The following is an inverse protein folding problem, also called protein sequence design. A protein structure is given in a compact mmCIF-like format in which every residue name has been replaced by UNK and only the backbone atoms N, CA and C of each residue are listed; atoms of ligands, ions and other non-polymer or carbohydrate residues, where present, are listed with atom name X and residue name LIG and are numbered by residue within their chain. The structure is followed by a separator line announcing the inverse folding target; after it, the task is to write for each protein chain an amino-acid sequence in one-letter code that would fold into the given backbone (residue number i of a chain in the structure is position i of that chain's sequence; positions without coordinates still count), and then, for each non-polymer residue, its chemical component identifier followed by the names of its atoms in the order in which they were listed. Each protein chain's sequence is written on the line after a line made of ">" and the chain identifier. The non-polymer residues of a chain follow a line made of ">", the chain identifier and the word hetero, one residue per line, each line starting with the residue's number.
data_IF_893066188561
#
_entry.id   IF_893066188561
#
_cell.length_a   1.000
_cell.length_b   1.000
_cell.length_c   1.000
_cell.angle_alpha   90.00
_cell.angle_beta   90.00
_cell.angle_gamma   90.00
#
_symmetry.space_group_name_H-M   'P 1'
#
loop_
_entity.id
_entity.type
_entity.pdbx_description
1 polymer ?
#
# COMPACT_ATOMS: atom_id res chain seq x y z
N UNK A 1 24.43 -2.03 53.31
CA UNK A 1 23.68 -3.11 53.04
C UNK A 1 23.11 -1.90 51.79
N UNK A 2 23.12 -2.29 50.64
CA UNK A 2 23.49 -1.51 49.15
C UNK A 2 21.82 -1.45 48.64
N UNK A 3 21.49 -0.09 49.30
CA UNK A 3 20.11 0.12 48.31
C UNK A 3 20.06 0.04 46.70
N UNK A 4 19.80 -0.79 45.87
CA UNK A 4 19.55 -1.13 44.64
C UNK A 4 18.11 -0.62 44.61
N UNK A 5 18.01 0.70 44.09
CA UNK A 5 16.71 1.36 43.57
C UNK A 5 16.36 0.34 42.01
N UNK A 6 15.18 0.59 42.62
CA UNK A 6 14.02 -0.83 41.38
C UNK A 6 14.08 -0.09 39.89
N UNK A 7 15.11 0.07 38.96
CA UNK A 7 15.08 0.51 37.47
C UNK A 7 13.80 0.43 36.74
N UNK A 8 13.03 1.56 36.85
CA UNK A 8 11.76 1.95 36.16
C UNK A 8 12.20 1.07 34.64
N UNK A 9 11.39 0.40 34.16
CA UNK A 9 11.44 -0.44 32.62
C UNK A 9 11.85 0.68 31.80
N UNK A 10 12.67 0.20 30.97
CA UNK A 10 13.20 1.24 29.93
C UNK A 10 11.88 1.98 29.35
N UNK A 11 11.83 3.06 29.01
CA UNK A 11 11.21 3.94 27.97
C UNK A 11 11.08 3.90 26.65
N UNK A 12 10.37 2.37 26.51
CA UNK A 12 10.56 1.91 24.81
C UNK A 12 11.84 1.88 24.13
N UNK A 13 11.69 0.22 23.97
CA UNK A 13 12.98 -0.05 23.19
C UNK A 13 13.65 0.15 22.24
N UNK A 14 12.96 1.39 21.22
CA UNK A 14 13.55 2.11 20.29
C UNK A 14 14.31 3.64 20.75
N UNK A 15 14.26 4.01 21.77
CA UNK A 15 14.62 5.30 22.44
C UNK A 15 15.94 4.73 22.44
N UNK A 16 16.09 3.62 23.34
CA UNK A 16 17.61 3.24 23.62
C UNK A 16 18.21 3.09 22.81
N UNK A 17 17.67 2.22 21.64
CA UNK A 17 18.70 2.37 20.09
C UNK A 17 18.50 3.52 19.72
N UNK A 18 17.76 4.21 19.92
CA UNK A 18 18.24 5.59 19.04
C UNK A 18 19.32 6.30 19.81
N UNK A 19 19.54 6.40 21.52
CA UNK A 19 20.12 6.89 22.20
C UNK A 19 21.88 6.19 22.02
N UNK A 20 22.02 5.09 21.97
CA UNK A 20 23.02 4.04 22.05
C UNK A 20 23.80 4.98 20.43
N UNK A 21 22.94 5.02 19.77
CA UNK A 21 23.19 5.43 18.23
C UNK A 21 23.93 7.22 17.99
N UNK A 22 22.89 8.13 18.70
CA UNK A 22 23.85 9.37 19.21
C UNK A 22 25.04 9.31 20.10
N UNK A 23 25.14 8.57 20.96
CA UNK A 23 25.89 8.59 21.75
C UNK A 23 27.42 8.12 21.21
N UNK A 24 27.08 7.23 19.95
CA UNK A 24 28.23 6.70 18.85
C UNK A 24 28.57 7.76 18.28
N UNK A 25 27.64 8.94 17.66
CA UNK A 25 28.43 9.59 16.47
C UNK A 25 28.67 10.97 17.45
N UNK A 26 27.92 10.80 18.50
CA UNK A 26 29.25 12.09 19.62
C UNK A 26 30.49 11.57 19.55
N UNK A 27 30.40 10.30 20.08
CA UNK A 27 31.98 9.91 20.13
C UNK A 27 32.81 9.51 19.00
N UNK A 28 32.32 9.51 18.05
CA UNK A 28 33.05 9.91 16.29
C UNK A 28 33.03 11.38 16.45
N UNK A 29 32.15 12.47 16.28
CA UNK A 29 32.13 13.53 16.25
C UNK A 29 33.61 14.54 16.81
N UNK A 30 33.49 13.72 18.15
CA UNK A 30 34.93 14.09 19.19
C UNK A 30 36.09 14.06 18.51
N UNK A 31 36.20 12.32 18.33
CA UNK A 31 37.08 11.66 17.93
C UNK A 31 38.13 12.67 16.41
N UNK A 32 36.83 13.12 15.79
CA UNK A 32 37.24 13.73 14.37
C UNK A 32 37.80 15.42 14.62
N UNK A 33 36.77 15.81 15.50
CA UNK A 33 37.36 17.23 15.98
C UNK A 33 38.46 17.26 16.81
N UNK A 34 39.40 16.58 17.02
CA UNK A 34 40.69 17.01 17.75
C UNK A 34 41.77 17.41 17.41
N UNK A 35 41.79 17.28 16.13
CA UNK A 35 42.88 18.13 14.60
C UNK A 35 42.36 19.68 14.47
N UNK A 36 43.53 20.28 14.16
CA UNK A 36 43.35 21.90 12.99
C UNK A 36 42.16 21.99 12.65
N UNK A 37 41.21 22.27 12.85
CA UNK A 37 39.69 22.73 11.91
C UNK A 37 39.62 23.55 10.85
N UNK A 38 40.13 24.10 9.60
CA UNK A 38 39.92 24.91 8.83
C UNK A 38 37.88 25.47 8.96
N UNK A 39 38.09 27.11 8.66
CA UNK A 39 37.05 27.19 9.22
C UNK A 39 35.52 26.34 8.55
N UNK A 40 35.55 25.97 7.15
CA UNK A 40 35.03 25.30 6.50
C UNK A 40 33.99 23.74 7.13
N UNK A 41 35.32 23.26 8.26
CA UNK A 41 35.20 22.07 8.27
C UNK A 41 34.76 22.27 9.95
N UNK A 42 35.03 23.61 10.37
CA UNK A 42 33.93 24.02 12.16
C UNK A 42 32.54 24.13 11.64
N UNK A 43 32.21 24.87 10.44
CA UNK A 43 30.49 24.35 10.37
C UNK A 43 29.76 23.55 9.97
N UNK A 44 30.65 22.47 9.58
CA UNK A 44 30.22 20.90 9.36
C UNK A 44 30.02 20.05 10.81
N UNK A 45 31.18 20.15 11.63
CA UNK A 45 31.57 19.70 12.97
C UNK A 45 30.27 20.57 13.97
N UNK A 46 30.02 21.64 13.71
CA UNK A 46 28.70 22.30 14.83
C UNK A 46 27.83 22.20 13.95
N UNK A 47 27.24 21.87 12.45
CA UNK A 47 25.76 21.34 11.99
C UNK A 47 25.49 19.91 12.11
N UNK A 48 26.96 19.01 12.22
CA UNK A 48 26.71 17.38 12.74
C UNK A 48 26.62 17.91 14.40
N UNK A 49 27.13 18.66 15.32
CA UNK A 49 26.29 18.39 16.33
C UNK A 49 24.91 19.19 17.39
N UNK A 50 24.50 20.09 16.19
CA UNK A 50 23.24 20.89 16.77
C UNK A 50 22.07 19.32 15.64
N UNK A 51 22.47 18.56 14.84
CA UNK A 51 21.74 18.05 14.54
C UNK A 51 21.52 16.52 15.55
N UNK A 52 22.62 15.96 16.09
CA UNK A 52 22.57 15.17 17.42
C UNK A 52 22.03 15.82 18.51
N UNK A 53 22.17 16.75 19.35
CA UNK A 53 21.48 17.57 20.04
C UNK A 53 19.61 17.56 19.37
N UNK A 54 19.27 17.81 18.64
CA UNK A 54 17.85 17.58 18.17
C UNK A 54 17.42 16.26 18.54
N UNK A 55 18.36 15.51 17.20
CA UNK A 55 18.06 14.02 18.22
C UNK A 55 17.56 13.49 19.70
N UNK A 56 18.84 13.61 20.11
CA UNK A 56 19.02 13.52 21.71
C UNK A 56 17.72 14.21 22.39
N UNK A 57 17.57 15.58 22.55
CA UNK A 57 16.04 16.41 22.57
C UNK A 57 14.54 15.67 22.37
N UNK A 58 14.82 15.15 21.00
CA UNK A 58 13.34 14.52 20.83
C UNK A 58 13.26 12.96 21.41
N UNK A 59 14.62 12.32 21.33
CA UNK A 59 14.35 11.09 22.22
C UNK A 59 14.23 10.86 23.33
N UNK A 60 14.18 12.23 24.26
CA UNK A 60 14.39 12.50 25.65
C UNK A 60 12.84 12.84 26.06
N UNK A 61 12.26 13.30 25.03
CA UNK A 61 10.87 14.05 24.83
C UNK A 61 9.68 13.39 25.45
N UNK A 62 9.08 13.32 26.96
CA UNK A 62 8.41 12.39 27.57
C UNK A 62 7.28 13.05 27.05
N UNK A 63 6.18 11.77 25.92
CA UNK A 63 4.89 12.46 25.70
C UNK A 63 3.85 11.57 26.94
N UNK A 64 3.13 12.35 27.34
CA UNK A 64 2.29 11.57 27.70
C UNK A 64 1.25 10.82 27.11
N UNK A 65 -0.13 10.61 27.78
CA UNK A 65 -1.05 9.88 27.30
C UNK A 65 -1.85 10.39 25.81
N UNK A 66 -2.34 11.78 26.21
CA UNK A 66 -2.62 12.98 25.12
C UNK A 66 -1.77 12.70 23.86
N UNK A 67 -0.10 12.34 24.07
CA UNK A 67 0.27 12.31 22.91
C UNK A 67 0.75 10.94 22.11
N UNK A 68 0.13 9.85 22.65
CA UNK A 68 0.30 8.61 21.86
C UNK A 68 0.39 8.82 20.48
N UNK A 69 0.09 9.23 19.92
CA UNK A 69 0.49 9.65 18.58
C UNK A 69 1.11 10.30 18.02
N UNK A 70 1.42 11.33 18.38
CA UNK A 70 2.76 12.16 18.41
C UNK A 70 4.11 11.23 18.28
N UNK A 71 3.94 10.18 19.28
CA UNK A 71 5.58 9.06 19.58
C UNK A 71 6.00 8.55 18.38
N UNK A 72 5.32 8.68 16.95
CA UNK A 72 5.77 8.56 15.68
C UNK A 72 6.63 9.45 15.37
N UNK A 73 5.73 10.73 15.13
CA UNK A 73 6.53 12.07 14.52
C UNK A 73 8.00 12.47 15.33
N UNK A 74 8.09 12.31 16.90
CA UNK A 74 8.98 11.95 17.47
C UNK A 74 10.52 11.04 17.42
N UNK A 75 9.73 10.18 16.76
CA UNK A 75 11.07 8.74 16.32
C UNK A 75 11.40 9.48 15.02
N UNK A 76 10.46 9.48 14.18
CA UNK A 76 11.03 10.17 12.60
C UNK A 76 12.00 11.25 12.94
N UNK A 77 11.52 12.44 14.11
CA UNK A 77 12.75 13.57 14.14
C UNK A 77 13.56 13.32 14.30
N UNK A 78 14.19 12.41 15.58
CA UNK A 78 15.31 11.54 16.04
C UNK A 78 15.91 10.74 14.78
N UNK A 79 15.29 9.86 14.12
CA UNK A 79 16.50 9.09 12.98
C UNK A 79 16.47 10.25 11.93
N UNK A 80 15.68 10.79 11.73
CA UNK A 80 16.06 11.86 10.55
C UNK A 80 17.76 12.85 10.63
N UNK A 81 17.07 13.22 12.32
CA UNK A 81 18.01 14.08 12.61
C UNK A 81 19.85 13.62 12.50
N UNK A 82 19.82 11.92 13.10
CA UNK A 82 20.96 10.65 13.11
C UNK A 82 21.22 10.86 11.74
N UNK A 83 20.26 10.66 10.77
CA UNK A 83 21.11 10.43 9.15
C UNK A 83 21.41 11.78 8.99
N UNK A 84 21.11 12.80 9.26
CA UNK A 84 22.03 13.82 8.71
C UNK A 84 23.27 14.05 9.43
N UNK A 85 23.54 13.65 11.00
CA UNK A 85 24.88 13.67 11.08
C UNK A 85 25.42 12.66 10.59
N UNK A 86 24.85 11.49 9.94
CA UNK A 86 25.78 10.21 9.71
C UNK A 86 26.24 10.75 8.05
N UNK A 87 25.36 11.64 7.36
CA UNK A 87 25.67 12.28 6.20
C UNK A 87 27.11 13.84 6.51
N UNK A 88 26.72 13.78 6.93
CA UNK A 88 27.98 15.16 7.54
C UNK A 88 29.27 14.03 8.02
N UNK A 89 28.91 13.06 8.85
CA UNK A 89 29.90 12.51 9.26
C UNK A 89 31.08 12.18 8.26
N UNK A 90 30.46 11.38 7.07
CA UNK A 90 31.50 11.18 5.70
C UNK A 90 32.09 12.29 5.21
N UNK A 91 31.89 13.50 5.78
CA UNK A 91 32.33 14.67 5.01
C UNK A 91 33.66 15.16 5.93
N UNK A 92 33.39 14.49 7.14
CA UNK A 92 34.53 14.85 8.27
C UNK A 92 35.41 13.93 8.83
N UNK A 93 35.24 12.36 8.41
CA UNK A 93 36.11 11.69 8.75
C UNK A 93 37.48 11.25 7.88
N UNK A 94 38.48 10.87 7.90
CA UNK A 94 39.64 10.41 7.01
C UNK A 94 39.45 9.50 5.73
N UNK A 95 40.11 9.70 4.72
CA UNK A 95 39.80 9.31 3.38
C UNK A 95 39.74 7.42 3.37
N UNK A 96 40.76 7.12 4.64
CA UNK A 96 41.10 5.60 5.03
C UNK A 96 39.39 5.67 5.80
N UNK A 97 39.40 5.95 6.24
CA UNK A 97 37.60 5.82 7.10
C UNK A 97 36.43 5.62 6.13
N UNK A 98 36.89 6.65 5.18
CA UNK A 98 35.51 6.83 4.14
C UNK A 98 35.85 5.33 3.50
N UNK A 99 37.17 5.10 2.70
CA UNK A 99 37.68 3.66 2.07
C UNK A 99 36.73 2.47 2.78
N UNK A 100 36.60 2.57 4.14
CA UNK A 100 36.35 1.10 5.21
C UNK A 100 34.96 1.37 5.03
N UNK A 101 34.44 2.60 5.03
CA UNK A 101 33.03 2.77 5.29
C UNK A 101 31.97 2.52 3.78
N UNK A 102 32.98 2.45 2.98
CA UNK A 102 32.19 2.78 1.47
C UNK A 102 31.54 1.64 1.30
N UNK A 103 31.69 0.05 1.76
CA UNK A 103 31.07 -1.20 1.85
C UNK A 103 29.43 -0.88 2.66
N UNK A 104 29.31 -0.46 3.62
CA UNK A 104 28.41 -0.04 4.64
C UNK A 104 27.24 0.59 3.38
N UNK A 105 28.20 1.85 3.14
CA UNK A 105 27.16 2.95 2.23
C UNK A 105 26.41 2.35 1.02
N UNK A 106 27.58 1.39 0.57
CA UNK A 106 26.89 0.66 -0.93
C UNK A 106 25.20 -0.11 -0.49
N UNK A 107 26.12 -0.56 0.63
CA UNK A 107 24.37 -2.05 0.94
C UNK A 107 23.61 -1.10 1.14
N UNK A 108 23.43 0.63 1.91
CA UNK A 108 21.95 1.59 2.62
C UNK A 108 21.65 1.69 0.81
N UNK A 109 22.75 1.82 0.04
CA UNK A 109 22.55 2.57 -1.38
C UNK A 109 21.38 1.31 -2.35
N UNK A 110 21.52 0.25 -2.21
CA UNK A 110 21.40 -0.94 -2.68
C UNK A 110 20.12 -1.05 -2.52
N UNK A 111 19.82 -0.65 -1.32
CA UNK A 111 18.54 -1.26 -0.45
C UNK A 111 17.14 -0.43 -0.67
N UNK A 112 17.73 1.01 -1.33
CA UNK A 112 17.10 1.90 -1.25
C UNK A 112 16.86 3.25 -2.59
N UNK A 113 17.63 2.66 -3.62
CA UNK A 113 17.90 3.98 -4.58
C UNK A 113 18.03 2.53 -5.92
N UNK A 114 16.69 3.29 -6.68
CA UNK A 114 16.45 2.26 -8.34
C UNK A 114 17.85 1.40 -8.39
N UNK A 115 18.01 0.77 -9.19
CA UNK A 115 18.70 0.02 -10.10
C UNK A 115 19.79 0.74 -10.76
N UNK A 116 18.97 1.75 -11.82
CA UNK A 116 19.38 2.56 -13.30
C UNK A 116 19.89 3.87 -12.28
N UNK A 117 19.58 4.21 -10.92
CA UNK A 117 19.87 5.30 -10.13
C UNK A 117 21.38 5.50 -10.50
N UNK A 118 21.64 6.79 -11.27
CA UNK A 118 22.75 7.50 -12.31
C UNK A 118 23.91 7.56 -10.42
N UNK A 119 23.42 8.09 -9.69
CA UNK A 119 24.46 7.57 -8.37
C UNK A 119 24.91 6.47 -8.10
N UNK A 120 23.72 5.07 -7.78
CA UNK A 120 23.87 4.03 -7.41
C UNK A 120 25.06 3.40 -8.54
N UNK A 121 24.88 3.57 -9.61
CA UNK A 121 25.85 2.94 -10.98
C UNK A 121 27.52 3.21 -11.09
N UNK A 122 27.33 5.11 -10.72
CA UNK A 122 28.82 5.42 -10.85
C UNK A 122 29.37 5.34 -9.39
N UNK A 123 28.53 5.34 -8.13
CA UNK A 123 29.42 4.77 -6.69
C UNK A 123 30.04 3.46 -6.98
N UNK A 124 28.71 2.04 -7.32
CA UNK A 124 29.29 1.04 -7.79
C UNK A 124 30.32 0.39 -8.49
N UNK A 125 30.53 1.79 -9.27
CA UNK A 125 31.52 1.60 -10.70
C UNK A 125 32.89 1.47 -9.61
N UNK A 126 32.76 2.80 -8.68
CA UNK A 126 34.17 2.92 -8.11
C UNK A 126 34.60 2.59 -6.71
N UNK A 127 33.52 1.24 -6.21
CA UNK A 127 33.32 0.99 -5.11
C UNK A 127 34.87 0.21 -4.57
N UNK A 128 34.86 -0.66 -6.02
CA UNK A 128 36.53 -1.56 -5.56
C UNK A 128 37.67 -0.74 -5.35
N UNK A 129 37.91 0.65 -6.25
CA UNK A 129 38.97 1.23 -5.85
C UNK A 129 38.95 2.10 -4.81
N UNK A 130 37.85 2.51 -4.45
CA UNK A 130 37.69 2.98 -2.69
C UNK A 130 38.05 2.16 -2.01
N UNK A 131 37.46 0.75 -1.54
CA UNK A 131 38.12 0.30 -0.81
C UNK A 131 39.15 -0.70 -0.63
N UNK A 132 39.92 -0.22 -2.11
CA UNK A 132 41.46 -0.30 -2.38
C UNK A 132 42.22 0.55 -1.80
N UNK A 133 41.60 1.46 -1.27
CA UNK A 133 42.51 2.98 -0.50
C UNK A 133 42.82 4.03 -2.26
N UNK A 134 42.10 4.05 -2.85
CA UNK A 134 42.21 4.66 -3.86
C UNK A 134 41.00 6.40 -3.83
N UNK A 135 40.56 6.31 -3.19
CA UNK A 135 39.45 7.04 -2.74
C UNK A 135 40.05 8.63 -2.79
N UNK A 136 38.74 9.03 -4.04
CA UNK A 136 39.41 10.54 -4.29
C UNK A 136 38.69 11.47 -3.76
N UNK A 137 38.83 12.73 -3.49
CA UNK A 137 37.69 13.91 -2.77
C UNK A 137 36.24 13.69 -3.37
N UNK A 138 36.18 13.39 -4.96
CA UNK A 138 35.06 12.98 -5.51
C UNK A 138 34.79 11.93 -5.47
N UNK A 139 35.27 10.90 -5.49
CA UNK A 139 34.61 9.69 -4.29
C UNK A 139 33.42 10.16 -3.47
N UNK A 140 34.64 10.79 -2.34
CA UNK A 140 33.96 11.11 -1.06
C UNK A 140 32.36 11.74 -1.44
N UNK A 141 32.43 12.82 -1.97
CA UNK A 141 31.40 13.85 -2.62
C UNK A 141 30.27 12.76 -3.30
N UNK A 142 30.56 11.96 -4.21
CA UNK A 142 29.55 10.70 -4.68
C UNK A 142 29.20 10.28 -3.81
N UNK A 143 30.05 9.71 -2.79
CA UNK A 143 29.02 8.80 -1.71
C UNK A 143 28.51 9.06 -0.47
N UNK A 144 28.40 10.55 -0.39
CA UNK A 144 27.63 11.32 0.46
C UNK A 144 26.62 11.89 -0.26
N UNK A 145 26.42 11.91 -1.56
CA UNK A 145 24.98 12.26 -2.04
C UNK A 145 24.61 10.87 -2.28
N UNK A 146 24.95 9.70 -2.52
CA UNK A 146 24.39 8.12 -2.43
C UNK A 146 23.63 7.68 -1.33
N UNK A 147 24.45 8.18 0.27
CA UNK A 147 24.10 7.84 1.11
C UNK A 147 22.88 9.12 1.55
N UNK A 148 22.96 10.45 0.74
CA UNK A 148 21.70 11.14 1.52
C UNK A 148 20.50 11.13 0.94
N UNK A 149 20.51 10.36 -0.97
CA UNK A 149 19.62 9.94 -1.77
C UNK A 149 19.09 8.68 -0.96
N UNK A 150 19.61 7.77 -0.12
CA UNK A 150 19.28 6.52 0.17
C UNK A 150 18.80 6.85 1.24
N UNK A 151 18.84 7.95 2.29
CA UNK A 151 17.98 8.57 3.31
C UNK A 151 16.96 9.30 3.19
N UNK A 152 16.89 9.95 1.74
CA UNK A 152 15.54 10.69 2.10
C UNK A 152 14.75 9.65 1.55
N UNK A 153 15.20 8.44 -0.04
CA UNK A 153 14.34 7.32 -0.55
C UNK A 153 13.59 7.08 0.78
N UNK A 154 14.05 6.35 1.55
CA UNK A 154 13.88 5.77 2.82
C UNK A 154 12.72 6.60 3.89
N UNK A 155 12.80 7.76 3.84
CA UNK A 155 12.10 8.67 4.76
C UNK A 155 11.14 9.03 4.34
N UNK A 156 10.94 8.78 2.27
CA UNK A 156 9.48 8.85 1.46
C UNK A 156 8.88 7.36 1.65
N UNK A 157 9.56 6.32 1.72
CA UNK A 157 9.28 4.86 2.09
C UNK A 157 8.51 5.45 2.99
N UNK A 158 8.97 5.63 4.47
CA UNK A 158 8.37 5.80 5.76
C UNK A 158 7.24 7.04 5.26
N UNK A 159 7.03 7.57 4.65
CA UNK A 159 6.23 9.17 4.10
C UNK A 159 4.25 8.16 3.74
N UNK A 160 4.92 7.42 3.05
CA UNK A 160 4.06 6.50 2.23
C UNK A 160 3.43 5.89 3.48
N UNK A 161 4.09 4.91 4.30
CA UNK A 161 3.56 4.14 5.33
C UNK A 161 2.86 5.02 6.40
N UNK A 162 3.15 6.41 6.17
CA UNK A 162 2.35 7.23 7.49
C UNK A 162 1.16 7.67 6.95
N UNK A 163 1.09 8.26 6.17
CA UNK A 163 -0.20 8.27 5.19
C UNK A 163 -1.02 6.97 4.67
N UNK A 164 -0.74 6.05 4.62
CA UNK A 164 -1.70 4.80 4.76
C UNK A 164 -2.10 4.78 6.22
N UNK A 165 -1.50 4.51 7.21
CA UNK A 165 -1.79 4.67 8.52
C UNK A 165 -2.78 5.02 9.20
N UNK A 166 -2.49 6.68 8.91
CA UNK A 166 -3.17 8.42 9.23
C UNK A 166 -4.85 7.30 8.24
N UNK A 167 -4.76 7.13 7.32
CA UNK A 167 -6.17 6.78 6.50
C UNK A 167 -6.96 5.89 7.22
N UNK A 168 -6.18 4.80 7.28
CA UNK A 168 -6.53 3.74 7.82
C UNK A 168 -7.35 4.11 9.30
N UNK A 169 -6.52 5.17 10.16
CA UNK A 169 -7.49 5.21 11.89
C UNK A 169 -8.48 6.52 11.00
N UNK A 170 -8.28 7.03 10.45
CA UNK A 170 -9.81 8.07 10.03
C UNK A 170 -10.77 7.04 9.39
N UNK A 171 -10.46 6.44 8.53
CA UNK A 171 -11.64 5.51 7.97
C UNK A 171 -12.22 4.57 9.37
N UNK A 172 -11.09 3.75 10.35
CA UNK A 172 -11.69 3.21 11.46
C UNK A 172 -12.74 4.13 12.20
N UNK A 173 -12.24 5.71 12.36
CA UNK A 173 -13.06 6.29 13.12
C UNK A 173 -14.60 6.25 12.56
N UNK A 174 -14.40 6.89 11.05
CA UNK A 174 -15.48 6.91 10.35
C UNK A 174 -16.32 5.77 10.38
N UNK A 175 -16.07 4.82 10.06
CA UNK A 175 -16.40 3.12 10.18
C UNK A 175 -17.19 3.08 11.79
N UNK A 176 -16.96 3.23 12.48
CA UNK A 176 -17.35 3.04 13.82
C UNK A 176 -18.04 4.35 14.69
N UNK A 177 -17.98 5.15 13.90
CA UNK A 177 -18.49 6.79 13.77
C UNK A 177 -20.49 6.28 13.10
N UNK A 178 -20.06 5.75 11.92
CA UNK A 178 -21.57 5.03 11.56
C UNK A 178 -22.44 3.97 12.01
N UNK A 179 -21.42 2.75 12.40
CA UNK A 179 -21.93 2.00 13.44
C UNK A 179 -22.92 2.27 14.28
N UNK A 180 -21.98 2.75 15.51
CA UNK A 180 -22.02 3.54 16.30
C UNK A 180 -23.45 4.81 16.65
N UNK A 181 -23.72 5.57 15.79
CA UNK A 181 -25.01 5.61 14.81
C UNK A 181 -25.64 4.68 14.43
N UNK A 182 -26.04 4.15 14.32
CA UNK A 182 -27.33 2.64 13.72
C UNK A 182 -27.12 2.14 15.18
N UNK A 183 -26.21 1.91 15.53
CA UNK A 183 -27.14 1.40 17.09
C UNK A 183 -28.12 2.07 17.89
N UNK A 184 -27.16 3.50 18.07
CA UNK A 184 -27.78 4.69 18.76
C UNK A 184 -29.17 5.05 17.70
N UNK A 185 -29.20 5.03 16.37
CA UNK A 185 -30.74 5.33 15.95
C UNK A 185 -31.73 3.95 15.65
N UNK A 186 -31.24 2.87 15.80
CA UNK A 186 -32.14 1.72 15.98
C UNK A 186 -32.54 1.76 17.95
N UNK A 187 -32.06 2.10 18.42
CA UNK A 187 -31.96 2.53 20.34
C UNK A 187 -33.45 3.52 20.20
N UNK A 188 -33.24 4.48 19.13
CA UNK A 188 -34.51 5.38 19.50
C UNK A 188 -35.64 4.87 18.52
N UNK A 189 -35.46 4.78 17.54
CA UNK A 189 -36.16 3.98 16.16
C UNK A 189 -36.30 2.31 15.79
N UNK A 190 -36.88 1.59 16.86
CA UNK A 190 -36.54 0.56 16.40
C UNK A 190 -37.63 -0.11 15.31
N UNK A 191 -38.43 0.35 15.77
CA UNK A 191 -39.70 0.26 14.11
C UNK A 191 -39.12 0.55 12.89
N UNK A 192 -38.29 1.67 12.25
CA UNK A 192 -37.99 2.09 11.47
C UNK A 192 -36.85 0.98 10.89
N UNK A 193 -36.04 0.30 11.69
CA UNK A 193 -35.04 -0.51 11.30
C UNK A 193 -35.00 -1.75 11.78
N UNK A 194 -36.59 -2.34 11.45
CA UNK A 194 -36.71 -4.18 12.78
C UNK A 194 -36.27 -5.36 11.76
N UNK A 195 -35.03 -5.78 12.32
CA UNK A 195 -34.59 -6.69 11.99
C UNK A 195 -35.04 -8.35 12.03
N UNK A 196 -36.44 -8.36 12.75
CA UNK A 196 -37.21 -9.06 12.77
C UNK A 196 -37.51 -10.07 11.81
N UNK A 197 -37.05 -11.04 11.56
CA UNK A 197 -37.72 -11.76 10.15
C UNK A 197 -39.33 -12.84 10.34
N UNK A 198 -39.99 -13.20 9.42
CA UNK A 198 -41.44 -13.54 9.44
C UNK A 198 -41.30 -14.74 8.69
N UNK A 199 -40.83 -15.97 9.04
CA UNK A 199 -40.85 -17.11 8.10
C UNK A 199 -42.15 -17.56 7.65
N UNK A 200 -42.15 -18.05 6.44
CA UNK A 200 -43.37 -18.73 5.83
C UNK A 200 -44.09 -19.63 6.59
N UNK A 201 -45.22 -19.17 7.03
CA UNK A 201 -45.96 -20.55 7.72
C UNK A 201 -46.45 -21.55 6.80
N UNK A 202 -46.10 -23.08 7.30
CA UNK A 202 -46.36 -24.27 6.72
C UNK A 202 -48.01 -24.20 6.31
N UNK A 203 -48.39 -24.58 5.15
CA UNK A 203 -49.76 -24.50 4.85
C UNK A 203 -50.93 -25.69 5.09
N UNK A 204 -51.24 -24.58 6.44
CA UNK A 204 -52.11 -25.93 7.35
C UNK A 204 -52.80 -25.35 8.69
N UNK A 205 -51.86 -24.42 9.26
CA UNK A 205 -52.37 -23.80 10.29
C UNK A 205 -52.66 -21.85 10.30
N UNK A 206 -53.77 -21.45 10.56
CA UNK A 206 -54.21 -20.38 10.83
C UNK A 206 -54.45 -19.63 11.98
N UNK A 207 -53.60 -20.27 12.89
CA UNK A 207 -53.90 -19.68 14.21
C UNK A 207 -52.80 -18.85 14.70
N UNK A 208 -51.57 -18.64 13.85
CA UNK A 208 -50.81 -17.40 14.12
C UNK A 208 -49.61 -17.38 13.32
N UNK A 209 -48.19 -16.38 13.20
CA UNK A 209 -46.94 -16.39 12.92
C UNK A 209 -45.85 -16.46 13.70
N UNK A 210 -45.16 -16.94 13.47
CA UNK A 210 -44.10 -17.11 14.10
C UNK A 210 -42.82 -15.71 13.56
N UNK A 211 -42.57 -14.90 14.37
CA UNK A 211 -41.51 -14.10 13.66
C UNK A 211 -40.24 -13.86 14.78
N UNK A 212 -39.17 -13.63 14.14
CA UNK A 212 -38.02 -14.10 14.93
C UNK A 212 -37.23 -12.73 15.09
N UNK A 213 -37.04 -11.87 15.98
CA UNK A 213 -36.14 -10.59 16.08
C UNK A 213 -34.65 -11.22 16.74
N UNK A 214 -33.52 -10.88 16.78
CA UNK A 214 -32.37 -10.38 17.34
C UNK A 214 -32.10 -11.09 18.62
N UNK A 215 -33.08 -10.31 19.27
CA UNK A 215 -32.73 -10.46 20.48
C UNK A 215 -34.32 -11.70 21.38
N UNK A 216 -35.24 -11.93 20.61
CA UNK A 216 -36.22 -12.52 20.65
C UNK A 216 -37.02 -13.43 19.99
N UNK A 217 -37.12 -14.29 20.24
CA UNK A 217 -38.52 -15.44 19.62
C UNK A 217 -39.97 -15.25 20.05
N UNK A 218 -40.65 -14.59 18.99
CA UNK A 218 -42.26 -14.68 19.33
C UNK A 218 -43.19 -15.39 18.85
N UNK A 219 -43.67 -16.32 19.20
CA UNK A 219 -44.74 -17.47 18.68
C UNK A 219 -45.64 -17.61 18.87
N UNK A 220 -46.86 -18.14 17.82
CA UNK A 220 -48.22 -17.49 17.56
C UNK A 220 -48.63 -16.32 17.74
N UNK A 221 -47.87 -15.14 17.05
CA UNK A 221 -48.65 -13.85 16.90
C UNK A 221 -49.65 -13.89 15.75
N UNK A 222 -50.31 -12.78 16.14
CA UNK A 222 -51.93 -12.63 15.41
C UNK A 222 -51.42 -12.67 13.89
N UNK A 223 -52.27 -12.93 12.98
CA UNK A 223 -51.81 -12.28 11.41
C UNK A 223 -51.81 -11.40 11.14
N UNK A 224 -50.83 -10.50 10.47
CA UNK A 224 -50.85 -9.13 10.13
C UNK A 224 -50.50 -8.26 11.16
N UNK A 225 -49.66 -9.13 12.52
CA UNK A 225 -49.17 -7.70 13.00
C UNK A 225 -47.89 -7.52 11.94
N UNK A 226 -47.82 -6.04 12.13
CA UNK A 226 -46.13 -5.79 10.84
C UNK A 226 -45.04 -6.05 12.19
N UNK A 227 -44.17 -6.98 11.87
CA UNK A 227 -42.55 -7.49 12.52
C UNK A 227 -41.71 -5.71 12.91
N UNK A 228 -42.05 -4.87 12.74
CA UNK A 228 -41.56 -3.79 13.25
C UNK A 228 -41.96 -3.58 14.63
N UNK A 229 -43.03 -4.21 14.80
CA UNK A 229 -43.87 -3.57 16.21
C UNK A 229 -43.35 -4.48 17.25
N UNK A 230 -42.54 -5.62 16.88
CA UNK A 230 -42.06 -6.26 17.54
C UNK A 230 -40.25 -5.87 18.11
N UNK A 231 -39.99 -5.09 16.94
CA UNK A 231 -38.48 -4.96 16.94
C UNK A 231 -38.07 -4.49 18.45
N UNK A 232 -36.64 -4.44 18.91
CA UNK A 232 -36.14 -4.21 20.18
C UNK A 232 -35.45 -2.93 19.96
N UNK A 233 -35.07 -2.23 20.59
CA UNK A 233 -33.95 -1.39 20.75
C UNK A 233 -32.31 -1.96 20.75
N UNK A 234 -32.30 -3.27 21.10
CA UNK A 234 -31.12 -4.00 21.37
C UNK A 234 -31.18 -5.02 20.36
N UNK A 235 -31.57 -5.03 19.25
CA UNK A 235 -31.64 -6.01 18.01
C UNK A 235 -30.39 -5.77 16.91
N UNK A 236 -30.15 -4.13 16.65
CA UNK A 236 -29.03 -3.86 15.84
C UNK A 236 -27.64 -4.12 16.44
N UNK A 237 -27.74 -3.34 17.90
CA UNK A 237 -26.40 -4.07 18.62
C UNK A 237 -26.04 -5.47 18.99
N UNK A 238 -27.44 -6.30 18.95
CA UNK A 238 -27.09 -7.59 19.25
C UNK A 238 -25.97 -8.46 18.06
N UNK A 239 -26.83 -8.02 16.53
CA UNK A 239 -26.34 -8.00 15.03
C UNK A 239 -25.20 -7.58 15.33
N UNK A 240 -24.23 -6.72 15.67
CA UNK A 240 -23.36 -5.66 15.44
C UNK A 240 -22.25 -6.36 16.49
N UNK A 241 -22.50 -7.11 17.61
CA UNK A 241 -21.95 -7.45 18.26
C UNK A 241 -21.37 -9.39 17.62
N UNK A 242 -22.58 -9.46 16.93
CA UNK A 242 -22.09 -10.77 16.40
C UNK A 242 -21.23 -10.81 15.03
N UNK A 243 -21.29 -9.83 14.40
CA UNK A 243 -20.69 -9.24 13.47
C UNK A 243 -19.29 -8.91 13.54
N UNK A 244 -19.01 -8.29 15.41
CA UNK A 244 -17.46 -7.86 15.13
C UNK A 244 -17.10 -9.73 16.26
N UNK A 245 -17.94 -10.23 16.49
CA UNK A 245 -17.14 -12.01 16.91
C UNK A 245 -16.84 -12.71 15.82
N UNK A 246 -17.65 -12.62 14.54
CA UNK A 246 -17.25 -12.97 13.31
C UNK A 246 -16.10 -12.15 12.38
N UNK A 247 -15.55 -11.11 12.73
CA UNK A 247 -14.65 -10.59 12.07
C UNK A 247 -13.52 -10.73 13.07
N UNK A 248 -13.24 -11.22 14.37
CA UNK A 248 -12.33 -11.18 15.33
C UNK A 248 -11.81 -12.44 14.98
N UNK A 249 -12.22 -13.06 14.40
CA UNK A 249 -12.20 -14.93 13.89
C UNK A 249 -10.91 -14.22 12.63
N UNK A 250 -11.30 -13.33 11.51
CA UNK A 250 -10.57 -13.24 10.88
C UNK A 250 -9.10 -12.41 10.81
N UNK A 251 -9.20 -11.32 12.09
CA UNK A 251 -8.42 -10.56 12.64
C UNK A 251 -7.15 -11.70 13.23
N UNK A 252 -7.78 -12.60 13.94
CA UNK A 252 -6.80 -13.60 14.35
C UNK A 252 -5.87 -14.39 13.56
N UNK A 253 -7.14 -15.17 12.80
CA UNK A 253 -6.46 -15.99 11.66
C UNK A 253 -5.06 -14.93 10.55
N UNK A 254 -5.74 -13.58 10.62
CA UNK A 254 -4.81 -13.16 9.90
C UNK A 254 -3.34 -12.77 10.62
N UNK A 255 -3.52 -12.42 12.12
CA UNK A 255 -2.31 -12.36 12.99
C UNK A 255 -1.51 -13.19 13.29
N UNK A 256 -2.15 -14.49 12.98
CA UNK A 256 -0.57 -15.60 12.80
C UNK A 256 -0.58 -15.96 11.84
N UNK A 257 -0.35 -15.11 10.73
CA UNK A 257 0.57 -14.77 9.73
C UNK A 257 1.25 -14.09 9.52
N UNK A 258 1.30 -13.37 10.74
CA UNK A 258 2.31 -11.99 11.18
C UNK A 258 3.94 -12.72 11.65
N UNK A 259 5.35 -12.90 11.24
CA UNK A 259 6.12 -13.38 11.93
C UNK A 259 6.85 -11.97 11.79
N UNK A 260 7.33 -11.53 12.96
CA UNK A 260 8.66 -10.12 13.16
C UNK A 260 8.27 -9.12 12.54
N UNK A 261 7.76 -8.33 13.07
CA UNK A 261 7.05 -6.86 12.47
C UNK A 261 8.38 -5.83 12.84
N UNK A 262 9.01 -5.95 12.44
CA UNK A 262 10.55 -4.74 12.12
C UNK A 262 10.12 -3.53 11.55
N UNK A 263 8.56 -3.48 11.58
CA UNK A 263 8.68 -2.29 10.68
C UNK A 263 7.42 -1.60 11.81
N UNK A 264 8.02 -0.19 12.00
CA UNK A 264 8.01 0.27 13.40
C UNK A 264 6.91 1.14 12.88
N UNK A 265 5.68 0.82 12.29
CA UNK A 265 4.41 1.85 12.09
C UNK A 265 3.31 0.82 12.47
N UNK A 266 3.44 -0.53 12.90
CA UNK A 266 2.27 -1.22 13.19
C UNK A 266 0.86 -1.06 12.21
N UNK A 267 1.65 -1.06 11.04
CA UNK A 267 0.28 -1.32 9.67
C UNK A 267 -0.51 -1.88 9.74
N UNK A 268 0.02 -3.65 9.73
CA UNK A 268 -0.95 -4.79 10.17
C UNK A 268 -1.76 -5.03 11.34
N UNK A 269 -1.62 -4.09 12.32
CA UNK A 269 -2.69 -3.77 13.47
C UNK A 269 -3.54 -2.96 13.26
N UNK A 270 -3.23 -1.60 12.44
CA UNK A 270 -3.95 -0.61 12.10
C UNK A 270 -4.79 -1.10 10.93
N UNK A 271 -4.74 -1.91 10.05
CA UNK A 271 -5.52 -2.60 8.95
C UNK A 271 -6.36 -4.26 9.78
N UNK A 272 -5.79 -4.57 10.98
CA UNK A 272 -6.98 -5.30 11.60
C UNK A 272 -7.72 -4.87 12.69
N UNK A 273 -7.37 -3.71 13.35
CA UNK A 273 -8.23 -2.70 14.22
C UNK A 273 -9.79 -2.31 13.25
N UNK A 274 -9.29 -1.73 11.94
CA UNK A 274 -10.35 -1.63 10.76
C UNK A 274 -11.57 -2.91 10.75
N UNK A 275 -10.85 -3.71 10.85
CA UNK A 275 -11.84 -5.23 10.43
C UNK A 275 -13.29 -5.33 11.51
N UNK A 276 -12.63 -4.63 13.31
CA UNK A 276 -13.57 -4.75 14.03
C UNK A 276 -15.18 -3.84 13.54
N UNK A 277 -15.17 -2.65 13.19
CA UNK A 277 -16.32 -1.99 12.40
C UNK A 277 -17.08 -1.96 11.28
N UNK A 278 -15.90 -2.78 10.41
CA UNK A 278 -16.42 -3.50 8.80
C UNK A 278 -16.99 -4.32 9.10
N UNK A 279 -16.75 -5.04 10.10
CA UNK A 279 -17.37 -6.66 10.47
C UNK A 279 -18.83 -6.24 10.42
N UNK A 280 -18.95 -5.36 12.26
CA UNK A 280 -20.16 -5.16 12.59
C UNK A 280 -21.51 -4.56 11.51
N UNK A 281 -20.55 -3.36 10.80
CA UNK A 281 -21.61 -2.76 9.20
C UNK A 281 -21.69 -4.22 8.16
N UNK A 282 -21.18 -5.04 8.33
CA UNK A 282 -21.29 -6.11 7.22
C UNK A 282 -21.98 -6.51 7.67
N UNK A 283 -21.93 -7.68 9.03
CA UNK A 283 -23.54 -8.29 9.71
C UNK A 283 -24.83 -7.36 9.38
N UNK A 284 -24.92 -5.91 9.77
CA UNK A 284 -26.01 -5.15 9.25
C UNK A 284 -26.73 -4.99 8.08
N UNK A 285 -25.55 -5.47 6.77
CA UNK A 285 -26.40 -4.60 5.77
C UNK A 285 -26.21 -6.19 5.07
N UNK A 286 -25.88 -7.40 5.52
CA UNK A 286 -25.96 -8.71 5.10
C UNK A 286 -27.68 -9.29 5.57
N UNK A 287 -27.79 -8.85 7.15
CA UNK A 287 -29.03 -9.52 7.19
C UNK A 287 -30.56 -8.76 6.81
N UNK A 288 -29.62 -6.95 6.22
CA UNK A 288 -30.72 -6.14 5.33
C UNK A 288 -31.24 -6.67 3.89
N UNK A 289 -29.92 -7.14 3.56
CA UNK A 289 -29.96 -8.21 2.07
C UNK A 289 -30.75 -9.46 2.09
N UNK A 290 -30.63 -10.03 3.51
CA UNK A 290 -31.63 -11.38 3.32
C UNK A 290 -33.19 -10.78 3.44
N UNK A 291 -33.04 -9.40 4.56
CA UNK A 291 -34.63 -8.94 4.66
C UNK A 291 -35.17 -8.78 3.40
N UNK A 292 -34.19 -8.06 2.28
CA UNK A 292 -34.81 -7.76 1.05
C UNK A 292 -35.63 -8.69 -0.02
N UNK A 293 -35.05 -9.95 0.35
CA UNK A 293 -35.10 -11.00 -0.47
C UNK A 293 -34.11 -10.74 -1.37
N UNK A 294 -32.81 -9.80 -1.67
CA UNK A 294 -32.07 -9.95 -2.65
C UNK A 294 -31.32 -11.09 -2.64
N UNK A 295 -31.29 -12.52 -1.80
CA UNK A 295 -30.76 -13.86 -2.11
C UNK A 295 -31.90 -14.57 -1.85
N UNK A 296 -32.21 -15.29 -3.05
CA UNK A 296 -33.57 -16.03 -2.70
C UNK A 296 -33.17 -17.23 -2.04
N UNK A 297 -33.73 -18.16 -1.30
CA UNK A 297 -33.53 -19.34 -1.00
C UNK A 297 -33.00 -19.31 1.02
N UNK A 298 -32.84 -17.55 1.24
CA UNK A 298 -32.01 -17.22 2.54
C UNK A 298 -33.19 -16.65 3.29
N UNK A 299 -34.13 -16.05 2.75
CA UNK A 299 -35.52 -15.03 3.18
C UNK A 299 -35.78 -15.55 4.57
N UNK A 300 -35.92 -16.90 5.07
CA UNK A 300 -36.91 -17.62 5.76
C UNK A 300 -35.59 -18.34 7.10
N UNK A 301 -35.56 -17.29 8.07
CA UNK A 301 -34.75 -17.47 9.47
C UNK A 301 -35.44 -17.88 10.58
N UNK A 302 -35.61 -19.35 10.99
CA UNK A 302 -36.42 -19.69 11.68
C UNK A 302 -35.71 -19.87 13.50
N UNK A 303 -34.97 -19.12 13.70
CA UNK A 303 -34.71 -18.71 15.07
C UNK A 303 -33.69 -17.56 15.23
N UNK A 304 -33.66 -17.48 16.29
CA UNK A 304 -32.26 -16.43 16.81
C UNK A 304 -31.14 -16.86 16.84
N UNK A 305 -30.39 -17.86 17.10
CA UNK A 305 -29.54 -18.94 16.24
C UNK A 305 -28.88 -18.61 15.29
N UNK A 306 -30.11 -18.80 14.13
CA UNK A 306 -29.21 -18.30 12.71
C UNK A 306 -29.22 -17.18 12.67
N UNK A 307 -30.40 -16.36 12.41
CA UNK A 307 -29.92 -14.55 12.48
C UNK A 307 -28.61 -14.20 13.08
N UNK A 308 -28.09 -14.85 14.25
CA UNK A 308 -26.89 -14.58 14.98
C UNK A 308 -25.82 -15.16 14.50
N UNK A 309 -25.90 -16.16 13.60
CA UNK A 309 -25.25 -17.27 13.03
C UNK A 309 -24.54 -16.56 11.43
N UNK A 310 -25.80 -15.98 10.60
CA UNK A 310 -25.66 -15.43 9.58
C UNK A 310 -24.99 -13.92 9.63
N UNK A 311 -25.38 -13.05 10.77
CA UNK A 311 -24.44 -12.26 11.38
C UNK A 311 -23.11 -12.12 11.49
N UNK A 312 -22.92 -13.18 12.24
CA UNK A 312 -21.34 -13.66 12.18
C UNK A 312 -20.55 -14.01 10.75
N UNK A 313 -21.52 -14.84 10.23
CA UNK A 313 -20.99 -15.37 8.94
C UNK A 313 -20.32 -13.98 7.90
N UNK A 314 -21.46 -12.76 8.04
CA UNK A 314 -21.28 -11.74 7.22
C UNK A 314 -20.32 -10.86 7.47
N UNK A 315 -20.07 -10.69 9.16
CA UNK A 315 -18.88 -10.25 10.17
C UNK A 315 -17.62 -10.68 9.44
N UNK A 316 -17.46 -11.94 9.23
CA UNK A 316 -16.19 -13.07 9.15
C UNK A 316 -16.01 -12.78 7.33
N UNK A 317 -17.44 -12.51 6.64
CA UNK A 317 -17.14 -12.21 4.73
C UNK A 317 -16.82 -11.17 4.26
N UNK A 318 -16.46 -10.07 5.50
CA UNK A 318 -16.34 -8.28 4.58
C UNK A 318 -15.71 -8.29 3.63
N UNK A 319 -14.58 -9.07 3.15
CA UNK A 319 -13.55 -9.29 2.67
C UNK A 319 -14.13 -9.69 0.81
N UNK A 320 -15.17 -10.13 1.40
CA UNK A 320 -16.02 -10.15 -0.44
C UNK A 320 -17.08 -9.51 -1.06
N UNK A 321 -17.52 -8.60 0.15
CA UNK A 321 -17.73 -7.82 -0.01
C UNK A 321 -17.06 -6.19 -0.23
N UNK A 322 -16.25 -6.61 0.40
CA UNK A 322 -14.94 -5.17 -0.44
C UNK A 322 -14.60 -5.15 -1.76
N UNK A 323 -14.43 -6.58 -2.03
CA UNK A 323 -13.88 -7.08 -3.30
C UNK A 323 -14.83 -6.77 -4.70
N UNK A 324 -16.06 -6.97 -4.07
CA UNK A 324 -17.41 -7.12 -5.25
C UNK A 324 -17.55 -5.33 -5.40
N UNK A 325 -17.49 -4.59 -4.16
CA UNK A 325 -17.17 -3.19 -4.99
C UNK A 325 -15.80 -2.17 -5.27
N UNK A 326 -15.10 -2.86 -4.95
CA UNK A 326 -14.02 -2.54 -5.77
C UNK A 326 -13.79 -3.10 -6.97
N UNK A 327 -14.23 -4.09 -7.37
CA UNK A 327 -14.18 -4.46 -8.85
C UNK A 327 -15.22 -3.83 -9.63
N UNK A 328 -15.99 -3.29 -9.54
CA UNK A 328 -17.17 -2.66 -9.96
C UNK A 328 -16.97 -1.34 -10.14
N UNK A 329 -16.13 -0.59 -8.88
CA UNK A 329 -15.68 0.71 -8.83
C UNK A 329 -13.62 0.94 -9.84
N UNK A 330 -13.80 -0.10 -9.97
CA UNK A 330 -12.48 -0.29 -11.00
C UNK A 330 -12.61 0.15 -12.39
N UNK A 331 -13.79 -0.94 -12.75
CA UNK A 331 -14.58 -1.22 -13.95
C UNK A 331 -14.82 0.31 -14.53
N UNK A 332 -15.84 0.84 -13.43
CA UNK A 332 -16.61 2.41 -13.80
C UNK A 332 -15.08 3.36 -14.04
N UNK A 333 -14.41 3.47 -13.20
CA UNK A 333 -13.33 4.19 -13.09
C UNK A 333 -12.11 3.77 -14.45
N UNK A 334 -11.97 2.59 -15.01
CA UNK A 334 -11.34 2.05 -16.00
C UNK A 334 -12.10 2.92 -17.50
N UNK A 335 -13.25 2.69 -17.26
CA UNK A 335 -14.57 3.24 -18.48
C UNK A 335 -14.33 4.90 -18.56
N UNK A 336 -14.22 5.68 -17.58
CA UNK A 336 -13.96 7.06 -17.37
C UNK A 336 -12.49 7.60 -17.76
N UNK A 337 -11.68 6.38 -17.15
CA UNK A 337 -9.93 6.74 -17.42
C UNK A 337 -9.73 6.43 -19.20
N UNK A 338 -10.57 5.53 -19.83
CA UNK A 338 -10.51 5.36 -21.32
C UNK A 338 -11.16 6.68 -22.01
N UNK A 339 -12.22 7.02 -22.00
CA UNK A 339 -12.58 8.02 -22.13
C UNK A 339 -11.68 9.88 -22.05
N UNK A 340 -11.21 9.68 -20.73
CA UNK A 340 -9.89 10.76 -21.17
C UNK A 340 -8.42 10.87 -21.40
N UNK A 341 -8.31 9.28 -21.57
CA UNK A 341 -6.98 8.73 -22.38
C UNK A 341 -7.51 9.14 -24.06
N UNK A 342 -8.39 9.04 -24.12
CA UNK A 342 -8.88 9.09 -26.09
C UNK A 342 -9.31 10.41 -26.42
N UNK A 343 -9.78 11.42 -25.16
CA UNK A 343 -9.32 12.57 -25.67
C UNK A 343 -7.98 13.21 -25.51
N UNK A 344 -7.36 13.15 -24.82
CA UNK A 344 -5.63 13.42 -24.48
C UNK A 344 -4.82 12.86 -25.60
N UNK A 345 -5.25 11.89 -26.45
CA UNK A 345 -4.39 11.09 -27.70
C UNK A 345 -4.98 12.04 -28.60
N UNK A 346 -6.52 11.97 -28.66
CA UNK A 346 -6.86 13.04 -29.94
C UNK A 346 -6.65 14.13 -29.87
N UNK A 347 -6.14 15.25 -28.76
CA UNK A 347 -5.35 16.26 -28.57
C UNK A 347 -3.94 16.77 -29.34
N UNK A 348 -2.83 15.22 -28.82
CA UNK A 348 -1.72 14.81 -28.66
C UNK A 348 -1.93 15.08 -30.63
N UNK A 349 -2.76 13.95 -31.50
CA UNK A 349 -2.67 14.07 -32.23
C UNK A 349 -2.39 14.86 -33.31
N UNK A 350 -3.82 15.81 -32.96
CA UNK A 350 -3.99 17.33 -33.42
C UNK A 350 -2.70 18.55 -33.64
N UNK A 351 -2.20 18.52 -32.29
CA UNK A 351 -0.90 19.35 -31.90
C UNK A 351 -0.12 18.89 -32.59
N UNK A 352 0.32 17.42 -32.91
CA UNK A 352 1.65 17.46 -33.45
C UNK A 352 1.66 16.76 -35.34
N UNK A 353 0.11 17.26 -35.50
CA UNK A 353 -0.83 17.66 -37.24
C UNK A 353 -0.05 19.18 -37.50
N UNK A 354 -0.51 19.90 -36.86
CA UNK A 354 -0.40 21.64 -36.72
C UNK A 354 1.30 21.74 -36.53
N UNK A 355 2.27 21.19 -36.10
CA UNK A 355 3.22 21.01 -36.10
C UNK A 355 3.70 20.87 -37.30
N UNK A 356 3.41 20.22 -38.19
CA UNK A 356 4.12 19.38 -39.28
C UNK A 356 4.24 20.78 -40.53
N UNK A 357 3.07 21.68 -40.55
CA UNK A 357 2.35 22.32 -41.40
C UNK A 357 3.14 23.44 -41.50
N UNK A 358 4.81 23.43 -41.33
CA UNK A 358 5.47 24.70 -40.80
C UNK A 358 6.75 25.21 -41.70
N UNK A 359 7.11 24.79 -42.41
CA UNK A 359 8.43 24.97 -42.95
C UNK A 359 8.45 24.98 -44.91
N UNK A 360 8.81 26.17 -45.89
CA UNK A 360 8.64 26.67 -47.10
C UNK A 360 9.02 25.69 -47.73
N UNK A 361 8.96 25.34 -49.21
CA UNK A 361 9.50 24.02 -50.42
C UNK A 361 10.38 25.19 -50.96
N UNK A 362 11.92 25.64 -50.67
CA UNK A 362 12.61 25.92 -51.82
C UNK A 362 13.06 25.21 -52.84
N UNK A 363 12.82 25.37 -54.46
CA UNK A 363 13.26 24.87 -55.26
C UNK A 363 14.43 25.23 -55.29
N UNK A 364 15.56 24.51 -56.02
CA UNK A 364 16.46 24.66 -56.98
C UNK A 364 16.67 23.46 -58.13
N UNK A 365 17.20 23.84 -59.49
CA UNK A 365 16.99 23.63 -60.89
C UNK A 365 18.48 22.95 -60.79
N UNK A 366 18.63 21.95 -61.46
CA UNK A 366 19.85 21.37 -62.18
C UNK A 366 20.67 21.39 -63.25
N UNK A 367 22.22 21.27 -63.09
CA UNK A 367 23.06 21.58 -63.72
C UNK A 367 24.23 20.49 -64.24
N UNK A 368 24.26 20.25 -65.50
CA UNK A 368 25.99 19.41 -66.22
C UNK A 368 25.94 18.18 -65.66
N UNK A 369 25.39 17.35 -66.51
CA UNK A 369 26.79 16.08 -67.14
C UNK A 369 27.25 16.73 -68.18
N UNK A 370 27.67 15.88 -69.34
CA UNK A 370 28.63 14.69 -68.65
C UNK A 370 29.55 14.80 -68.98
N UNK A 371 31.23 14.08 -68.98
CA UNK A 371 31.42 12.69 -70.07
C UNK A 371 32.62 11.69 -69.56
N UNK A 372 32.67 10.64 -69.86
CA UNK A 372 34.03 9.50 -69.90
C UNK A 372 33.79 8.55 -69.21
N UNK A 373 34.18 7.47 -69.11
CA UNK A 373 34.31 5.85 -70.34
C UNK A 373 35.42 5.34 -69.36
N UNK A 374 35.28 4.15 -69.96
CA UNK A 374 36.14 2.46 -69.53
C UNK A 374 35.66 1.74 -68.30
N UNK A 375 35.06 0.63 -68.52
CA UNK A 375 35.48 -0.36 -68.90
C UNK A 375 36.15 -1.55 -68.75
N UNK A 376 36.27 -2.90 -68.76
CA UNK A 376 36.83 -3.86 -68.09
C UNK A 376 36.23 -4.36 -66.69
N UNK A 377 36.42 -5.63 -66.28
CA UNK A 377 36.06 -6.80 -66.75
C UNK A 377 35.23 -7.70 -65.61
N UNK A 378 34.92 -8.70 -66.56
CA UNK A 378 34.26 -9.85 -66.04
C UNK A 378 35.22 -11.40 -66.50
N UNK A 379 34.50 -12.23 -66.07
CA UNK A 379 34.08 -13.41 -65.42
C UNK A 379 34.26 -14.24 -64.28
N UNK A 380 33.66 -15.31 -63.88
CA UNK A 380 33.63 -16.58 -63.69
C UNK A 380 32.34 -16.82 -62.74
N UNK A 381 31.21 -17.75 -63.98
CA UNK A 381 31.28 -18.80 -64.21
C UNK A 381 31.41 -20.59 -62.79
N UNK A 382 30.78 -21.20 -62.90
CA UNK A 382 29.51 -21.99 -63.76
C UNK A 382 29.14 -23.12 -63.42
N UNK A 383 27.50 -23.68 -63.09
CA UNK A 383 26.94 -24.78 -63.60
C UNK A 383 26.38 -25.73 -62.36
N UNK A 384 26.10 -26.58 -62.22
CA UNK A 384 25.04 -27.20 -63.09
C UNK A 384 24.09 -28.20 -61.94
N UNK A 385 23.08 -29.02 -61.47
CA UNK A 385 21.58 -28.73 -62.63
C UNK A 385 20.38 -27.62 -61.64
N UNK A 386 19.33 -28.63 -61.39
CA UNK A 386 18.40 -29.54 -62.22
C UNK A 386 17.25 -29.73 -60.81
N UNK A 387 15.96 -30.05 -61.39
CA UNK A 387 15.30 -30.84 -62.54
C UNK A 387 14.86 -32.04 -61.88
N UNK A 388 13.32 -32.49 -62.23
CA UNK A 388 12.11 -32.19 -61.97
C UNK A 388 11.24 -32.89 -61.40
N UNK A 389 9.94 -32.83 -61.29
CA UNK A 389 9.40 -33.32 -60.54
C UNK A 389 7.72 -33.06 -60.00
N UNK A 390 6.63 -32.34 -61.05
CA UNK A 390 4.92 -31.69 -60.55
C UNK A 390 4.27 -32.72 -61.68
N UNK A 391 2.92 -32.56 -61.30
CA UNK A 391 2.10 -32.02 -60.40
C UNK A 391 0.58 -33.29 -60.49
N UNK A 392 -0.26 -32.32 -59.31
CA UNK A 392 -1.85 -32.99 -59.66
C UNK A 392 -2.43 -34.29 -59.02
N UNK A 393 -3.24 -34.07 -58.22
CA UNK A 393 -5.03 -32.95 -58.97
C UNK A 393 -6.08 -33.67 -57.95
N UNK A 394 -7.20 -32.83 -57.58
CA UNK A 394 -8.55 -32.29 -57.41
C UNK A 394 -9.41 -33.24 -56.07
N UNK A 395 -10.63 -32.50 -55.64
CA UNK A 395 -11.57 -33.42 -55.30
C UNK A 395 -12.56 -32.37 -54.26
N UNK A 396 -13.28 -31.80 -54.78
CA UNK A 396 -14.35 -31.91 -53.75
C UNK A 396 -15.93 -31.70 -53.43
N UNK A 397 -16.99 -31.63 -52.92
CA UNK A 397 -17.46 -31.89 -52.24
C UNK A 397 -18.96 -33.12 -52.01
N UNK A 398 -19.71 -32.07 -51.17
CA UNK A 398 -20.22 -32.16 -49.88
C UNK A 398 -21.64 -33.56 -50.03
N UNK A 399 -22.94 -33.50 -49.16
CA UNK A 399 -23.22 -32.44 -48.30
C UNK A 399 -24.27 -33.71 -47.10
N UNK A 400 -24.36 -32.85 -45.74
CA UNK A 400 -26.04 -33.05 -44.88
C UNK A 400 -26.93 -34.34 -44.53
N UNK A 401 -26.56 -34.52 -43.81
CA UNK A 401 -28.11 -34.58 -42.84
C UNK A 401 -28.38 -34.63 -41.51
N UNK A 402 -29.29 -34.08 -40.64
CA UNK A 402 -30.50 -34.60 -39.50
C UNK A 402 -29.64 -34.51 -38.24
N UNK A 403 -30.51 -33.73 -37.03
CA UNK A 403 -31.52 -34.08 -36.64
C UNK A 403 -32.28 -35.09 -35.98
N UNK A 404 -32.41 -35.43 -34.40
CA UNK A 404 -33.77 -35.12 -33.42
C UNK A 404 -33.61 -35.26 -31.84
N UNK A 405 -34.28 -34.92 -30.83
CA UNK A 405 -34.51 -35.10 -29.68
C UNK A 405 -33.79 -33.55 -29.42
#
# INVERSE_FOLDING_TARGET
>A
MIGTAPGRPARTAWRARAKTRIDYLEAQLEHVSVGPCPEGRMTLVEGMRNHLERARHAADENFGWQRAWSGSAAREGVWSNVRSAEVLLLQLVSDEEVSGRASEVMALVKDHLDIDDPRRVRFARRLRAITSGQATRSDRDLMVRALDAAYNALDDELARVRSLRNILWTATFLVLLGVAGLAVYGWFYPQSLSMCFAPKVSPGDTSGIDVVCPTAEHHNVPTGTPASDLAQPRDILTVEIAGLAGAALTVIASLRRIRGTDSPYMLPLASAVLKFPTGALSAFLGLLLIRGAFVPGLSDLDSRAQVLGWAAAFGAAQHLVTRLVDDRAQMTLSEVGRTTEAVTDAERAAVKESGAAGEPVTRAAPTAFPDGTGEDEEPHEAATDGRDGEPGTDGLPPPHRRSDA
#
